data_IF_839022010962
#
_entry.id   IF_839022010962
#
_cell.length_a   1.000
_cell.length_b   1.000
_cell.length_c   1.000
_cell.angle_alpha   90.00
_cell.angle_beta   90.00
_cell.angle_gamma   90.00
#
_symmetry.space_group_name_H-M   'P 1'
#
loop_
_entity.id
_entity.type
_entity.pdbx_description
1 polymer ?
#
# COMPACT_ATOMS: atom_id res chain seq x y z
N UNK A 1 -29.83 -35.35 -51.44
CA UNK A 1 -28.93 -35.99 -50.25
C UNK A 1 -27.52 -35.30 -49.98
N UNK A 2 -26.92 -34.86 -51.09
CA UNK A 2 -25.47 -34.86 -51.24
C UNK A 2 -25.67 -32.60 -50.62
N UNK A 3 -26.47 -31.86 -51.29
CA UNK A 3 -26.40 -30.45 -50.75
C UNK A 3 -27.00 -30.10 -49.21
N UNK A 4 -27.49 -30.77 -48.64
CA UNK A 4 -27.58 -31.01 -47.09
C UNK A 4 -26.24 -31.24 -46.36
N UNK A 5 -26.01 -32.51 -46.78
CA UNK A 5 -23.98 -32.79 -46.03
C UNK A 5 -23.37 -31.78 -46.65
N UNK A 6 -23.20 -31.18 -47.50
CA UNK A 6 -22.55 -30.06 -47.52
C UNK A 6 -22.56 -28.85 -46.79
N UNK A 7 -23.65 -28.35 -47.10
CA UNK A 7 -24.53 -28.19 -46.03
C UNK A 7 -24.02 -27.92 -44.16
N UNK A 8 -24.28 -29.47 -43.55
CA UNK A 8 -23.83 -29.71 -42.33
C UNK A 8 -22.52 -29.38 -42.25
N UNK A 9 -21.71 -29.65 -43.40
CA UNK A 9 -20.05 -29.76 -43.04
C UNK A 9 -19.61 -28.84 -43.02
N UNK A 10 -20.07 -27.49 -43.85
CA UNK A 10 -20.15 -25.61 -43.78
C UNK A 10 -20.32 -25.53 -42.42
N UNK A 11 -21.55 -25.93 -41.49
CA UNK A 11 -21.95 -25.63 -40.55
C UNK A 11 -21.05 -26.10 -39.33
N UNK A 12 -20.45 -27.39 -39.66
CA UNK A 12 -19.25 -27.91 -38.79
C UNK A 12 -18.54 -27.39 -38.63
N UNK A 13 -17.60 -27.07 -39.47
CA UNK A 13 -16.67 -26.28 -39.70
C UNK A 13 -16.52 -24.87 -38.64
N UNK A 14 -17.79 -23.65 -39.06
CA UNK A 14 -18.11 -22.50 -38.47
C UNK A 14 -18.02 -22.61 -37.39
N UNK A 15 -18.40 -23.82 -36.82
CA UNK A 15 -18.74 -24.00 -35.48
C UNK A 15 -16.89 -24.64 -35.00
N UNK A 16 -16.72 -25.10 -35.36
CA UNK A 16 -14.99 -25.89 -35.28
C UNK A 16 -13.88 -24.22 -35.11
N UNK A 17 -14.12 -23.50 -36.09
CA UNK A 17 -13.69 -22.57 -36.34
C UNK A 17 -13.72 -21.19 -34.69
N UNK A 18 -15.10 -21.44 -34.40
CA UNK A 18 -15.87 -20.44 -32.94
C UNK A 18 -14.75 -21.06 -32.19
N UNK A 19 -15.17 -22.33 -31.78
CA UNK A 19 -14.59 -22.78 -30.87
C UNK A 19 -13.13 -22.23 -30.63
N UNK A 20 -12.17 -23.09 -31.72
CA UNK A 20 -10.56 -22.39 -32.07
C UNK A 20 -10.45 -21.41 -31.63
N UNK A 21 -11.24 -20.16 -31.67
CA UNK A 21 -11.25 -18.76 -31.80
C UNK A 21 -11.15 -18.30 -30.69
N UNK A 22 -12.13 -19.03 -29.67
CA UNK A 22 -12.88 -18.92 -28.06
C UNK A 22 -11.89 -19.55 -27.65
N UNK A 23 -10.93 -20.51 -27.81
CA UNK A 23 -10.07 -21.64 -26.98
C UNK A 23 -9.00 -20.43 -26.83
N UNK A 24 -8.54 -19.99 -28.39
CA UNK A 24 -7.14 -19.20 -28.12
C UNK A 24 -7.61 -18.16 -27.36
N UNK A 25 -8.38 -17.25 -27.49
CA UNK A 25 -9.17 -16.13 -26.47
C UNK A 25 -8.92 -16.69 -25.04
N UNK A 26 -9.43 -17.74 -24.40
CA UNK A 26 -9.00 -18.22 -22.81
C UNK A 26 -7.59 -18.46 -22.74
N UNK A 27 -7.11 -18.55 -23.66
CA UNK A 27 -5.62 -18.98 -23.38
C UNK A 27 -4.67 -17.49 -23.14
N UNK A 28 -4.95 -16.88 -24.18
CA UNK A 28 -4.29 -15.74 -23.74
C UNK A 28 -5.20 -14.44 -22.22
N UNK A 29 -6.19 -14.68 -22.30
CA UNK A 29 -6.87 -14.55 -20.95
C UNK A 29 -5.98 -15.04 -19.65
N UNK A 30 -6.10 -16.05 -19.82
CA UNK A 30 -5.46 -17.21 -18.88
C UNK A 30 -3.96 -16.39 -18.14
N UNK A 31 -3.40 -16.71 -19.30
CA UNK A 31 -1.96 -16.03 -19.45
C UNK A 31 -1.81 -14.67 -18.76
N UNK A 32 -2.60 -13.51 -19.34
CA UNK A 32 -2.16 -12.34 -18.79
C UNK A 32 -2.88 -11.83 -17.35
N UNK A 33 -4.11 -13.03 -16.79
CA UNK A 33 -3.96 -12.93 -15.55
C UNK A 33 -2.75 -13.62 -14.53
N UNK A 34 -2.29 -14.62 -14.93
CA UNK A 34 -0.59 -15.12 -14.55
C UNK A 34 0.36 -14.31 -14.80
N UNK A 35 0.36 -13.58 -15.56
CA UNK A 35 1.91 -12.38 -15.80
C UNK A 35 1.16 -10.90 -14.80
N UNK A 36 0.14 -10.63 -14.53
CA UNK A 36 -0.31 -9.74 -13.83
C UNK A 36 -0.23 -9.98 -12.07
N UNK A 37 0.01 -11.56 -11.72
CA UNK A 37 -0.30 -11.84 -10.50
C UNK A 37 1.89 -11.92 -10.30
N UNK A 38 2.28 -12.02 -11.26
CA UNK A 38 3.70 -12.06 -11.70
C UNK A 38 4.43 -11.05 -11.55
N UNK A 39 4.19 -9.88 -11.75
CA UNK A 39 4.15 -7.87 -11.87
C UNK A 39 3.95 -8.37 -10.48
N UNK A 40 2.66 -8.11 -9.79
CA UNK A 40 2.47 -7.64 -8.61
C UNK A 40 3.15 -7.94 -7.45
N UNK A 41 3.73 -8.98 -7.57
CA UNK A 41 4.90 -9.76 -6.59
C UNK A 41 5.95 -9.44 -6.82
N UNK A 42 6.61 -8.97 -8.19
CA UNK A 42 7.93 -8.55 -8.47
C UNK A 42 8.08 -7.08 -7.60
N UNK A 43 6.90 -5.94 -8.31
CA UNK A 43 6.89 -4.92 -7.50
C UNK A 43 6.77 -5.00 -5.81
N UNK A 44 6.23 -5.96 -5.11
CA UNK A 44 6.15 -5.82 -4.11
C UNK A 44 7.68 -5.89 -3.36
N UNK A 45 8.46 -7.22 -3.78
CA UNK A 45 10.16 -7.14 -3.94
C UNK A 45 10.65 -5.85 -3.73
N UNK A 46 10.73 -5.40 -4.97
CA UNK A 46 11.35 -4.59 -5.61
C UNK A 46 11.00 -3.47 -4.19
N UNK A 47 9.89 -3.10 -3.43
CA UNK A 47 9.35 -1.96 -3.42
C UNK A 47 10.30 -2.74 -1.88
N UNK A 48 10.05 -3.49 -1.56
CA UNK A 48 10.55 -4.06 -0.45
C UNK A 48 12.06 -3.48 -0.19
N UNK A 49 12.51 -4.01 -1.08
CA UNK A 49 14.20 -3.65 -0.94
C UNK A 49 14.47 -2.07 -1.26
N UNK A 50 13.56 -1.58 -1.70
CA UNK A 50 13.89 0.28 -2.25
C UNK A 50 13.78 0.78 -0.14
N UNK A 51 12.51 0.13 0.41
CA UNK A 51 12.71 0.54 1.72
C UNK A 51 14.05 0.20 2.12
N UNK A 52 14.59 -0.94 2.22
CA UNK A 52 15.58 -1.66 3.20
C UNK A 52 16.55 -1.25 2.48
N UNK A 53 16.49 -0.32 1.75
CA UNK A 53 18.20 0.07 0.70
C UNK A 53 18.27 1.91 1.36
N UNK A 54 16.52 2.65 1.16
CA UNK A 54 16.71 3.83 0.91
C UNK A 54 16.16 4.80 2.45
N UNK A 55 15.22 3.70 3.21
CA UNK A 55 14.39 4.57 4.12
C UNK A 55 15.80 4.47 4.94
N UNK A 56 15.68 5.88 5.37
CA UNK A 56 16.74 6.19 6.85
C UNK A 56 16.18 5.10 8.21
N UNK A 57 16.61 5.17 8.81
CA UNK A 57 16.80 4.37 9.93
C UNK A 57 17.53 5.32 11.01
N UNK A 58 16.55 5.36 11.93
CA UNK A 58 17.05 5.80 13.00
C UNK A 58 17.80 5.27 14.72
N UNK A 59 19.27 4.78 14.79
CA UNK A 59 19.86 4.46 15.93
C UNK A 59 20.30 5.36 16.80
N UNK A 60 19.63 4.78 18.06
CA UNK A 60 20.43 6.07 18.96
C UNK A 60 21.12 4.63 19.83
N UNK A 61 22.26 5.83 20.45
CA UNK A 61 23.81 5.07 21.07
C UNK A 61 23.74 5.50 22.30
N UNK A 62 23.93 4.86 22.97
CA UNK A 62 24.31 5.05 24.48
C UNK A 62 25.18 4.48 25.50
N UNK A 63 26.72 5.13 25.06
CA UNK A 63 27.67 4.79 25.57
C UNK A 63 28.22 5.63 26.67
N UNK A 64 27.78 6.33 27.24
CA UNK A 64 27.35 7.72 28.06
C UNK A 64 29.12 8.62 27.81
N UNK A 65 28.87 9.04 26.93
CA UNK A 65 27.73 10.00 26.18
C UNK A 65 26.70 9.29 25.16
N UNK A 66 25.67 10.21 24.70
CA UNK A 66 24.91 9.78 23.84
C UNK A 66 24.30 10.53 22.84
N UNK A 67 24.38 9.88 21.33
CA UNK A 67 24.45 10.05 20.34
C UNK A 67 23.42 9.81 19.46
N UNK A 68 22.42 10.30 18.21
CA UNK A 68 21.33 9.13 17.29
C UNK A 68 22.27 9.47 16.25
N UNK A 69 22.15 8.39 15.53
CA UNK A 69 22.50 8.00 13.97
C UNK A 69 21.37 8.41 13.02
N UNK A 70 21.69 9.03 11.83
CA UNK A 70 20.98 8.37 11.12
C UNK A 70 21.72 7.64 9.68
N UNK A 71 20.90 6.52 9.39
CA UNK A 71 21.65 5.75 8.77
C UNK A 71 20.61 5.54 7.73
N UNK A 72 21.13 5.18 6.61
CA UNK A 72 20.62 4.75 5.43
C UNK A 72 21.74 3.70 4.36
N UNK A 73 21.20 2.57 4.20
CA UNK A 73 21.47 1.61 3.33
C UNK A 73 22.98 0.79 4.34
N UNK A 74 22.64 1.03 5.43
CA UNK A 74 23.67 0.66 6.53
C UNK A 74 25.09 1.72 6.61
N UNK A 75 24.65 2.80 5.65
CA UNK A 75 25.53 3.75 5.95
C UNK A 75 25.07 5.17 7.07
N UNK A 76 25.90 5.29 7.62
CA UNK A 76 25.64 6.69 8.61
C UNK A 76 25.79 8.18 8.01
N UNK A 77 24.49 8.71 7.49
CA UNK A 77 24.83 10.06 6.67
C UNK A 77 25.04 11.40 7.51
N UNK A 78 24.26 10.99 8.81
CA UNK A 78 24.62 12.07 10.27
C UNK A 78 24.77 11.50 11.34
N UNK A 79 24.99 12.30 12.17
CA UNK A 79 25.35 11.91 13.67
C UNK A 79 25.26 13.15 14.20
N UNK A 80 24.27 12.90 15.26
CA UNK A 80 23.37 14.08 16.29
C UNK A 80 23.90 13.62 17.84
N UNK A 81 23.90 14.82 18.86
CA UNK A 81 24.26 14.48 20.20
C UNK A 81 23.23 14.88 20.78
N UNK A 82 22.86 14.01 21.68
CA UNK A 82 21.55 13.96 22.48
C UNK A 82 22.22 14.70 24.15
N UNK A 83 23.09 14.39 24.20
CA UNK A 83 23.79 15.42 25.54
C UNK A 83 24.98 15.97 25.52
N UNK A 84 25.56 17.03 26.52
CA UNK A 84 26.63 17.71 26.00
C UNK A 84 27.71 17.09 26.22
N UNK A 85 28.27 16.06 26.88
CA UNK A 85 29.33 15.20 27.02
C UNK A 85 29.08 14.28 25.37
N UNK A 86 28.16 14.20 24.14
CA UNK A 86 28.11 13.80 23.20
C UNK A 86 29.13 14.88 22.62
N UNK A 87 28.61 16.27 22.24
CA UNK A 87 29.74 17.43 21.24
C UNK A 87 30.61 17.56 22.15
N UNK A 88 31.51 17.18 22.94
CA UNK A 88 32.64 17.05 23.71
C UNK A 88 33.32 15.72 22.95
N UNK A 89 33.05 14.38 23.02
CA UNK A 89 33.51 13.18 22.94
C UNK A 89 33.38 13.00 21.41
N UNK A 90 32.50 13.29 20.75
CA UNK A 90 31.83 12.63 19.53
C UNK A 90 32.15 13.82 18.08
N UNK A 91 33.25 14.71 18.33
CA UNK A 91 33.34 15.17 17.41
C UNK A 91 34.36 14.69 16.49
N UNK A 92 33.80 13.65 15.84
CA UNK A 92 34.65 12.72 14.74
C UNK A 92 33.79 12.37 13.58
N UNK A 93 34.76 12.13 12.80
CA UNK A 93 33.62 12.00 10.77
C UNK A 93 33.42 10.51 10.98
N UNK A 94 31.98 10.20 11.02
CA UNK A 94 32.01 9.07 11.32
C UNK A 94 30.89 9.17 9.64
N UNK A 95 30.74 9.97 8.71
CA UNK A 95 29.87 9.75 8.00
C UNK A 95 30.27 9.04 6.96
N UNK A 96 29.45 8.64 5.97
CA UNK A 96 29.61 7.04 5.14
C UNK A 96 30.05 5.99 5.49
N UNK A 97 30.15 5.70 6.50
CA UNK A 97 30.94 4.37 7.16
C UNK A 97 29.74 3.84 7.40
N UNK A 98 30.27 2.92 7.77
CA UNK A 98 29.00 1.04 8.45
C UNK A 98 28.59 1.54 9.42
N UNK A 99 27.73 0.78 9.86
CA UNK A 99 26.97 0.92 11.40
C UNK A 99 27.85 0.41 12.42
N UNK A 100 28.62 -0.67 12.17
CA UNK A 100 29.40 -1.21 12.84
C UNK A 100 30.61 -0.90 13.03
N UNK A 101 31.22 -0.31 12.11
CA UNK A 101 31.91 0.32 11.76
C UNK A 101 31.98 2.39 12.99
N UNK A 102 31.39 2.34 12.76
CA UNK A 102 30.84 3.99 13.22
C UNK A 102 30.51 3.20 14.96
N UNK A 103 30.24 2.13 15.14
CA UNK A 103 29.68 2.16 16.32
C UNK A 103 31.12 1.52 17.21
N UNK A 104 31.70 1.04 16.47
CA UNK A 104 33.04 0.59 17.34
C UNK A 104 34.26 2.00 17.04
N UNK A 105 34.06 2.86 16.31
CA UNK A 105 34.71 3.99 16.23
C UNK A 105 34.02 4.60 17.42
N UNK A 106 32.99 4.91 18.05
CA UNK A 106 32.16 5.85 19.23
C UNK A 106 32.86 5.14 20.05
N UNK A 107 32.56 3.81 20.82
CA UNK A 107 32.66 3.28 21.68
C UNK A 107 34.40 3.16 22.06
N UNK A 108 35.36 3.52 21.22
CA UNK A 108 36.71 3.17 21.69
C UNK A 108 37.39 4.73 21.54
N UNK A 109 36.32 6.21 21.08
CA UNK A 109 36.15 7.47 20.97
C UNK A 109 35.92 7.45 22.86
N UNK A 110 34.80 6.90 23.11
CA UNK A 110 34.12 7.23 24.41
C UNK A 110 35.88 6.51 25.78
N UNK A 111 36.72 5.55 25.40
CA UNK A 111 37.06 5.00 26.10
C UNK A 111 38.49 5.95 25.90
N UNK A 112 38.81 5.95 24.76
CA UNK A 112 40.48 6.98 24.89
C UNK A 112 39.76 8.92 25.78
N UNK A 113 38.37 9.08 25.38
CA UNK A 113 38.52 9.99 26.19
C UNK A 113 38.06 9.74 28.26
N UNK A 114 38.24 8.55 28.07
CA UNK A 114 38.13 7.89 29.93
C UNK A 114 37.01 8.10 30.42
N UNK A 115 36.01 7.64 29.28
CA UNK A 115 34.20 6.97 29.57
C UNK A 115 34.24 6.00 30.32
N UNK A 116 33.51 5.34 31.12
CA UNK A 116 33.48 4.08 31.65
C UNK A 116 32.30 3.28 30.93
N UNK A 117 32.88 2.79 30.08
CA UNK A 117 32.72 1.17 29.00
C UNK A 117 32.21 0.49 29.32
N UNK A 118 32.13 0.23 30.55
CA UNK A 118 32.22 -1.57 31.30
C UNK A 118 30.64 -2.20 31.02
N UNK A 119 29.58 -1.08 30.79
CA UNK A 119 28.01 -1.37 30.63
C UNK A 119 28.11 -1.44 29.37
N UNK A 120 29.01 -1.21 28.66
CA UNK A 120 29.15 -1.78 26.72
C UNK A 120 28.62 -0.44 26.11
N UNK A 121 27.41 -0.81 24.79
CA UNK A 121 26.52 -0.07 24.14
C UNK A 121 25.75 -0.17 23.38
N UNK A 122 24.62 0.53 24.53
CA UNK A 122 23.00 0.56 24.04
C UNK A 122 22.95 1.12 23.44
N UNK A 123 22.17 -0.12 21.99
CA UNK A 123 21.41 0.55 20.47
C UNK A 123 19.81 0.44 20.65
N UNK A 124 19.37 1.91 20.12
CA UNK A 124 18.46 1.78 19.92
C UNK A 124 17.77 1.64 18.68
N UNK A 125 16.48 1.21 18.35
CA UNK A 125 16.45 1.58 17.00
C UNK A 125 15.00 0.72 16.91
N UNK A 126 13.88 1.31 15.55
CA UNK A 126 12.21 0.95 15.27
C UNK A 126 12.80 0.01 14.49
N UNK A 127 13.78 -0.01 13.43
CA UNK A 127 14.11 -0.91 12.89
C UNK A 127 14.74 -2.27 13.19
N UNK A 128 13.86 -3.54 13.20
CA UNK A 128 14.76 -4.43 13.52
C UNK A 128 15.87 -4.92 13.09
N UNK A 129 16.04 -4.74 11.80
CA UNK A 129 17.08 -5.29 10.92
C UNK A 129 18.38 -4.66 11.31
N UNK A 130 18.24 -3.70 12.51
CA UNK A 130 19.44 -2.93 13.10
C UNK A 130 19.62 -3.97 14.23
N UNK A 131 19.05 -4.70 14.69
CA UNK A 131 19.48 -5.42 15.13
C UNK A 131 20.54 -7.20 15.04
N UNK A 132 20.41 -7.39 13.76
CA UNK A 132 20.93 -8.19 13.16
C UNK A 132 22.29 -7.82 12.40
N UNK A 133 22.46 -6.72 12.23
CA UNK A 133 23.54 -5.45 12.08
C UNK A 133 24.75 -5.71 13.30
N UNK A 134 24.19 -4.85 13.98
CA UNK A 134 25.43 -4.88 15.30
C UNK A 134 25.03 -5.76 16.24
N UNK A 135 24.50 -7.23 15.86
CA UNK A 135 24.31 -8.43 16.93
C UNK A 135 26.12 -8.81 16.75
N UNK A 136 26.99 -8.54 15.69
CA UNK A 136 28.24 -9.08 15.70
C UNK A 136 29.07 -8.54 16.69
N UNK A 137 28.84 -7.58 17.10
CA UNK A 137 29.41 -6.68 18.18
C UNK A 137 29.39 -7.27 19.50
N UNK A 138 29.93 -8.45 20.15
CA UNK A 138 29.75 -8.68 21.59
C UNK A 138 29.41 -7.83 22.91
N UNK A 139 29.79 -6.32 22.45
CA UNK A 139 29.59 -5.35 23.64
C UNK A 139 28.63 -4.73 23.69
N UNK A 140 27.89 -4.76 22.45
CA UNK A 140 26.04 -3.99 22.31
C UNK A 140 25.15 -5.17 22.66
N UNK A 141 24.23 -3.89 23.28
CA UNK A 141 23.05 -4.64 23.59
C UNK A 141 21.91 -3.75 22.93
N UNK A 142 20.48 -4.42 22.17
CA UNK A 142 19.92 -4.23 21.05
C UNK A 142 18.57 -3.75 21.70
N UNK A 143 17.75 -2.54 21.71
CA UNK A 143 16.49 -2.48 22.42
C UNK A 143 15.78 -2.21 21.42
N UNK A 144 14.70 -2.77 20.91
CA UNK A 144 13.59 -2.06 20.01
C UNK A 144 12.59 -1.25 20.60
N UNK A 145 12.93 0.11 20.03
CA UNK A 145 11.55 1.27 20.26
C UNK A 145 10.91 1.36 19.39
N UNK A 146 9.60 2.51 20.32
CA UNK A 146 8.27 2.64 19.25
C UNK A 146 8.86 3.74 18.34
N UNK A 147 7.83 4.29 17.29
CA UNK A 147 7.95 5.53 16.93
C UNK A 147 7.27 6.88 17.47
N UNK A 148 6.78 6.57 18.41
CA UNK A 148 6.46 7.48 19.52
C UNK A 148 8.27 8.13 20.24
N UNK A 149 8.83 6.96 20.55
CA UNK A 149 9.78 7.08 21.63
C UNK A 149 10.86 7.44 20.43
N UNK A 150 11.35 7.15 19.25
CA UNK A 150 12.09 7.80 18.22
C UNK A 150 11.94 9.29 18.07
N UNK A 151 10.70 9.68 17.69
CA UNK A 151 9.79 11.36 17.56
C UNK A 151 10.96 11.72 18.65
N UNK A 152 10.12 11.38 19.89
CA UNK A 152 11.31 12.06 21.03
C UNK A 152 12.35 11.75 20.88
N UNK A 153 13.21 10.98 20.95
CA UNK A 153 14.70 11.20 20.68
C UNK A 153 15.22 12.49 19.13
N UNK A 154 14.28 12.22 18.44
CA UNK A 154 14.53 12.80 17.57
C UNK A 154 14.66 14.72 17.89
N UNK A 155 13.83 14.79 18.83
CA UNK A 155 13.10 16.06 19.36
C UNK A 155 14.36 16.97 20.24
N UNK A 156 15.15 15.80 20.80
CA UNK A 156 16.05 16.35 21.72
C UNK A 156 17.78 16.24 21.23
N UNK A 157 18.07 16.46 19.94
CA UNK A 157 19.22 16.54 18.77
C UNK A 157 19.21 18.14 19.42
N UNK A 158 20.62 17.94 19.56
CA UNK A 158 21.40 19.21 19.98
C UNK A 158 22.25 20.15 19.14
N UNK A 159 22.70 19.09 18.35
CA UNK A 159 24.18 19.48 17.33
C UNK A 159 24.23 19.01 15.78
N UNK A 160 22.72 18.85 14.70
CA UNK A 160 22.57 18.69 13.79
C UNK A 160 21.39 18.87 13.24
N UNK A 161 21.40 19.88 12.29
CA UNK A 161 20.00 20.19 12.06
C UNK A 161 19.44 19.43 10.65
N UNK A 162 20.28 18.69 9.98
CA UNK A 162 20.02 18.35 8.55
C UNK A 162 19.56 16.72 9.63
N UNK A 163 19.59 16.12 10.57
CA UNK A 163 18.49 15.32 10.98
C UNK A 163 16.89 15.80 11.58
N UNK A 164 16.98 16.47 11.97
CA UNK A 164 15.86 17.85 12.21
C UNK A 164 14.87 18.43 10.85
N UNK A 165 15.82 18.52 9.80
CA UNK A 165 15.68 19.04 8.92
C UNK A 165 14.48 18.23 7.58
N UNK A 166 14.16 16.99 8.26
CA UNK A 166 13.44 15.95 7.06
C UNK A 166 13.96 15.74 6.04
N UNK A 167 15.34 15.92 5.47
CA UNK A 167 16.29 16.13 4.32
C UNK A 167 15.57 14.36 3.40
N UNK A 168 16.41 13.70 4.29
CA UNK A 168 15.93 12.15 4.19
C UNK A 168 15.26 11.48 3.97
N UNK A 169 13.89 11.84 4.57
CA UNK A 169 12.57 11.66 4.68
C UNK A 169 11.89 12.12 2.81
N UNK A 170 12.48 13.49 2.90
CA UNK A 170 12.15 14.07 1.61
C UNK A 170 12.83 13.27 0.54
N UNK A 171 14.37 12.79 0.22
CA UNK A 171 14.64 12.22 -0.51
C UNK A 171 13.95 10.43 -0.57
N UNK A 172 13.80 10.00 0.14
CA UNK A 172 13.34 8.87 0.34
C UNK A 172 11.78 8.54 -0.64
N UNK A 173 11.11 9.72 0.47
CA UNK A 173 9.32 9.93 -0.36
C UNK A 173 9.59 10.43 -2.03
N UNK A 174 11.02 11.19 -2.72
CA UNK A 174 10.86 11.38 -4.18
C UNK A 174 11.82 10.02 -4.84
N UNK A 175 12.26 9.05 -4.03
CA UNK A 175 12.73 7.64 -4.63
C UNK A 175 11.29 7.10 -4.81
N UNK A 176 10.42 6.91 -3.76
CA UNK A 176 9.33 6.14 -3.64
C UNK A 176 8.50 6.74 -5.11
N UNK A 177 8.45 7.56 -5.31
CA UNK A 177 7.28 8.03 -6.37
C UNK A 177 8.06 8.02 -7.33
N UNK A 178 9.38 7.85 -7.66
CA UNK A 178 10.17 7.49 -8.86
C UNK A 178 9.85 5.67 -9.26
N UNK A 179 9.58 5.36 -8.14
CA UNK A 179 9.14 3.68 -8.08
C UNK A 179 7.95 3.93 -8.87
N UNK A 180 7.11 4.37 -8.31
CA UNK A 180 5.84 3.99 -8.53
C UNK A 180 5.25 4.96 -9.93
N UNK A 181 5.90 5.26 -10.27
CA UNK A 181 5.90 6.24 -12.02
C UNK A 181 6.36 5.05 -12.66
N UNK A 182 7.20 4.48 -12.09
CA UNK A 182 7.91 3.50 -13.27
C UNK A 182 6.92 2.15 -13.03
N UNK A 183 5.70 1.80 -12.24
CA UNK A 183 4.74 0.72 -12.21
C UNK A 183 4.19 1.24 -13.78
N UNK A 184 3.52 0.14 -14.34
CA UNK A 184 2.63 0.04 -15.63
C UNK A 184 1.33 0.81 -15.39
N UNK A 185 0.86 0.74 -14.22
CA UNK A 185 -0.56 0.57 -13.57
C UNK A 185 -0.55 2.20 -13.28
N UNK A 186 0.63 3.14 -13.12
CA UNK A 186 0.53 4.36 -13.16
C UNK A 186 0.10 5.01 -14.01
N UNK A 187 -0.97 6.26 -13.28
CA UNK A 187 -1.35 7.11 -13.89
C UNK A 187 -2.64 6.54 -14.53
N UNK A 188 -2.81 5.51 -15.21
CA UNK A 188 -3.79 4.95 -15.45
C UNK A 188 -4.72 4.22 -14.10
N UNK A 189 -4.45 3.24 -13.18
CA UNK A 189 -5.25 2.73 -12.01
C UNK A 189 -4.96 3.76 -11.12
N UNK A 190 -3.79 4.22 -10.43
CA UNK A 190 -3.77 5.06 -9.55
C UNK A 190 -2.59 6.09 -10.09
N UNK A 191 -2.37 7.19 -8.77
CA UNK A 191 -1.31 8.74 -8.87
C UNK A 191 -1.13 8.28 -7.34
N UNK A 192 0.04 8.94 -7.68
CA UNK A 192 0.95 9.31 -6.29
C UNK A 192 1.62 10.73 -6.46
N UNK A 193 1.54 11.50 -5.28
CA UNK A 193 1.80 12.69 -5.33
C UNK A 193 2.60 13.18 -3.85
N UNK A 194 3.62 13.79 -3.37
CA UNK A 194 3.71 14.89 -2.38
C UNK A 194 3.55 15.47 -1.63
N UNK A 195 2.60 15.24 -0.44
CA UNK A 195 1.95 16.42 0.05
C UNK A 195 2.51 16.89 0.99
N UNK A 196 3.08 18.00 1.78
CA UNK A 196 3.77 17.83 2.74
C UNK A 196 5.00 17.44 3.24
N UNK A 197 5.79 16.70 2.02
CA UNK A 197 6.63 15.71 2.59
C UNK A 197 6.32 14.42 2.58
N UNK A 198 5.04 13.87 2.23
CA UNK A 198 4.35 12.79 2.68
C UNK A 198 4.20 12.29 1.16
N UNK A 199 4.35 10.90 0.94
CA UNK A 199 3.72 10.53 0.03
C UNK A 199 2.07 9.91 0.11
N UNK A 200 1.66 10.65 -0.83
CA UNK A 200 0.10 9.81 -0.85
C UNK A 200 -0.64 9.05 -1.92
N UNK A 201 -1.20 8.51 -2.47
CA UNK A 201 -1.91 7.52 -3.33
C UNK A 201 -2.94 7.21 -3.31
N UNK A 202 -3.21 7.31 -4.62
CA UNK A 202 -5.28 7.24 -4.49
C UNK A 202 -4.91 6.62 -5.96
N UNK A 203 -6.46 5.86 -6.09
CA UNK A 203 -6.93 5.09 -7.40
C UNK A 203 -7.26 6.93 -8.29
N UNK A 204 -7.32 6.33 -9.19
CA UNK A 204 -7.41 8.10 -10.29
C UNK A 204 -9.18 7.85 -10.19
N UNK A 205 -9.81 8.47 -10.48
CA UNK A 205 -11.15 8.83 -11.03
C UNK A 205 -10.93 8.24 -12.39
N UNK A 206 -10.89 8.45 -12.92
CA UNK A 206 -10.48 7.82 -14.42
C UNK A 206 -11.19 6.29 -14.64
N UNK A 207 -10.25 5.49 -13.78
CA UNK A 207 -10.33 3.90 -13.22
C UNK A 207 -11.47 3.95 -12.58
N UNK A 208 -11.99 4.34 -11.42
CA UNK A 208 -12.99 4.55 -10.60
C UNK A 208 -14.17 4.17 -11.71
N UNK A 209 -14.37 5.56 -12.54
CA UNK A 209 -15.16 5.44 -13.58
C UNK A 209 -15.30 4.42 -14.57
N UNK A 210 -14.39 3.34 -14.66
CA UNK A 210 -14.30 2.29 -15.60
C UNK A 210 -14.47 0.63 -14.59
N UNK A 211 -14.57 0.89 -13.76
CA UNK A 211 -15.33 0.08 -12.95
C UNK A 211 -16.01 -0.17 -13.27
N UNK A 212 -16.92 -1.58 -13.66
CA UNK A 212 -18.01 -2.07 -14.14
C UNK A 212 -18.60 -2.54 -12.82
N UNK A 213 -19.72 -1.82 -13.33
CA UNK A 213 -20.74 -1.83 -11.71
C UNK A 213 -21.34 -3.24 -11.75
N UNK A 214 -22.13 -3.60 -13.17
CA UNK A 214 -23.12 -5.07 -13.06
C UNK A 214 -22.23 -6.06 -14.22
N UNK A 215 -22.36 -7.15 -14.04
CA UNK A 215 -22.05 -8.31 -14.82
C UNK A 215 -23.10 -8.96 -15.77
N UNK A 216 -22.48 -9.16 -16.94
CA UNK A 216 -22.93 -9.88 -18.36
C UNK A 216 -22.27 -10.31 -18.65
N UNK A 217 -23.08 -11.46 -19.71
CA UNK A 217 -21.88 -12.66 -20.10
C UNK A 217 -21.64 -11.68 -21.56
N UNK A 218 -21.54 -10.59 -21.85
CA UNK A 218 -21.22 -9.74 -22.77
C UNK A 218 -19.84 -8.61 -22.17
N UNK A 219 -19.52 -8.47 -20.72
CA UNK A 219 -19.11 -7.85 -20.62
C UNK A 219 -17.83 -8.70 -19.09
N UNK A 220 -18.40 -9.89 -19.14
CA UNK A 220 -17.64 -10.44 -17.97
C UNK A 220 -15.67 -10.49 -17.98
N UNK A 221 -15.48 -10.72 -19.26
CA UNK A 221 -13.91 -10.39 -18.74
C UNK A 221 -13.30 -9.31 -19.36
N UNK A 222 -13.80 -8.51 -19.47
CA UNK A 222 -13.60 -6.66 -18.94
C UNK A 222 -13.61 -6.52 -17.61
N UNK A 223 -15.05 -6.97 -16.74
CA UNK A 223 -15.19 -6.26 -15.43
C UNK A 223 -13.91 -7.51 -14.56
N UNK A 224 -13.25 -9.00 -14.74
CA UNK A 224 -12.63 -9.93 -14.01
C UNK A 224 -11.34 -9.07 -14.38
N UNK A 225 -10.92 -8.49 -15.68
CA UNK A 225 -9.92 -8.12 -15.80
C UNK A 225 -9.49 -6.44 -14.54
N UNK A 226 -10.78 -5.65 -14.85
CA UNK A 226 -10.86 -4.06 -13.64
C UNK A 226 -10.94 -4.72 -12.68
N UNK A 227 -11.43 -5.94 -11.70
CA UNK A 227 -11.28 -5.89 -10.76
C UNK A 227 -10.64 -6.66 -10.03
N UNK A 228 -9.61 -7.59 -11.32
CA UNK A 228 -7.83 -7.74 -10.69
C UNK A 228 -7.03 -6.78 -11.00
N UNK A 229 -7.24 -5.59 -11.92
CA UNK A 229 -6.05 -4.63 -11.65
C UNK A 229 -6.23 -4.19 -10.22
N UNK A 230 -7.80 -3.73 -9.86
CA UNK A 230 -8.06 -2.75 -8.34
C UNK A 230 -7.33 -4.38 -7.36
N UNK A 231 -7.49 -5.21 -7.09
CA UNK A 231 -6.39 -6.19 -6.46
C UNK A 231 -5.72 -6.21 -6.34
N UNK A 232 -4.80 -6.27 -7.73
CA UNK A 232 -3.51 -6.31 -7.82
C UNK A 232 -2.62 -4.63 -6.92
N UNK A 233 -3.78 -3.91 -7.25
CA UNK A 233 -3.29 -2.65 -6.76
C UNK A 233 -3.52 -2.19 -5.57
N UNK A 234 -4.56 -3.12 -4.99
CA UNK A 234 -4.67 -3.03 -3.27
C UNK A 234 -2.99 -3.86 -2.93
N UNK A 235 -3.04 -5.12 -3.15
CA UNK A 235 -2.24 -5.97 -2.96
C UNK A 235 -0.64 -5.26 -2.91
N UNK A 236 -0.22 -4.62 -3.86
CA UNK A 236 0.59 -3.64 -4.00
C UNK A 236 1.16 -2.71 -2.48
N UNK A 237 -0.29 -1.73 -2.72
CA UNK A 237 -0.40 -0.99 -1.34
C UNK A 237 -0.73 -1.67 -0.08
N UNK A 238 -0.36 -3.13 0.53
CA UNK A 238 -0.71 -4.10 1.04
C UNK A 238 -2.29 -3.61 1.82
N UNK A 239 -2.94 -3.74 1.31
CA UNK A 239 -4.44 -3.25 1.73
C UNK A 239 -5.15 -4.19 1.72
N UNK A 240 -5.39 -5.03 3.08
CA UNK A 240 -6.76 -5.98 3.02
C UNK A 240 -7.87 -6.24 2.72
N UNK A 241 -8.42 -6.80 1.83
CA UNK A 241 -9.74 -6.68 0.98
C UNK A 241 -10.18 -8.74 1.16
N UNK A 242 -11.84 -8.50 1.32
CA UNK A 242 -12.29 -9.48 0.77
C UNK A 242 -13.13 -9.29 -0.44
N UNK A 243 -12.80 -10.71 -1.32
CA UNK A 243 -13.36 -10.95 -2.22
C UNK A 243 -14.71 -11.92 -2.47
N UNK A 244 -15.63 -11.57 -2.94
CA UNK A 244 -16.51 -12.84 -3.24
C UNK A 244 -16.70 -13.44 -4.85
N UNK A 245 -16.57 -14.84 -4.88
CA UNK A 245 -16.68 -15.17 -6.27
C UNK A 245 -18.11 -15.76 -6.35
N UNK A 246 -18.25 -15.59 -7.25
CA UNK A 246 -19.97 -15.89 -7.91
C UNK A 246 -20.00 -16.09 -9.00
N UNK A 247 -20.77 -17.19 -9.20
CA UNK A 247 -21.09 -17.88 -10.75
C UNK A 247 -22.27 -17.26 -11.10
N UNK A 248 -21.92 -16.66 -12.44
CA UNK A 248 -22.59 -16.01 -13.72
C UNK A 248 -23.79 -17.36 -14.20
N UNK A 249 -24.56 -17.33 -13.41
CA UNK A 249 -25.31 -17.94 -14.44
C UNK A 249 -25.45 -18.79 -15.59
N UNK A 250 -25.72 -20.48 -15.53
CA UNK A 250 -25.88 -20.34 -16.33
C UNK A 250 -24.50 -21.72 -17.30
N UNK A 251 -23.36 -21.73 -16.78
CA UNK A 251 -22.02 -22.17 -17.07
C UNK A 251 -20.94 -22.19 -15.88
N UNK A 252 -20.63 -23.45 -15.12
CA UNK A 252 -19.75 -23.26 -14.47
C UNK A 252 -18.15 -22.99 -14.42
N UNK A 253 -17.86 -22.73 -15.39
CA UNK A 253 -16.89 -22.17 -15.85
C UNK A 253 -16.16 -20.59 -15.78
N UNK A 254 -17.05 -20.00 -14.87
CA UNK A 254 -17.38 -18.41 -15.52
C UNK A 254 -17.51 -17.89 -14.00
N UNK A 255 -16.58 -18.26 -13.28
CA UNK A 255 -16.49 -17.05 -12.01
C UNK A 255 -16.32 -15.86 -12.28
N UNK A 256 -16.68 -14.98 -11.81
CA UNK A 256 -16.78 -13.34 -11.25
C UNK A 256 -16.08 -13.22 -9.69
N UNK A 257 -14.28 -12.37 -9.59
CA UNK A 257 -14.21 -12.00 -8.87
C UNK A 257 -14.11 -10.38 -8.71
N UNK A 258 -14.96 -10.58 -7.44
CA UNK A 258 -15.42 -8.76 -7.00
C UNK A 258 -14.62 -8.48 -5.59
N UNK A 259 -14.50 -7.09 -5.36
CA UNK A 259 -14.08 -6.83 -4.32
C UNK A 259 -15.51 -6.34 -2.99
N UNK A 260 -15.60 -7.19 -1.89
CA UNK A 260 -16.73 -6.91 -1.07
C UNK A 260 -16.70 -5.77 -0.48
N UNK A 261 -15.36 -6.51 0.46
CA UNK A 261 -15.16 -5.41 1.30
C UNK A 261 -13.56 -5.08 1.30
N UNK A 262 -13.10 -3.77 2.22
CA UNK A 262 -12.08 -3.29 2.53
C UNK A 262 -11.85 -3.28 3.78
N UNK A 263 -10.05 -3.44 4.17
CA UNK A 263 -10.33 -2.81 5.42
C UNK A 263 -8.83 -1.21 5.69
N UNK A 264 -10.42 -0.77 6.17
CA UNK A 264 -9.75 0.50 6.78
C UNK A 264 -9.72 0.66 8.35
N UNK A 265 -8.50 0.89 8.90
CA UNK A 265 -8.39 1.22 10.40
C UNK A 265 -8.84 0.26 11.00
N UNK A 266 -8.44 -1.42 10.61
CA UNK A 266 -8.52 -2.33 11.85
C UNK A 266 -10.22 -2.47 11.63
N UNK A 267 -10.98 -2.06 10.46
CA UNK A 267 -12.53 -2.55 10.51
C UNK A 267 -12.72 -2.99 8.66
N UNK A 268 -13.44 -3.74 8.64
CA UNK A 268 -14.36 -3.76 7.62
C UNK A 268 -14.85 -3.15 6.65
N UNK A 269 -15.45 -2.35 5.81
CA UNK A 269 -16.23 -1.70 4.85
C UNK A 269 -16.57 -2.49 3.72
N UNK A 270 -17.53 -2.19 3.35
CA UNK A 270 -18.20 -2.77 2.02
C UNK A 270 -18.14 -1.87 1.18
N UNK A 271 -17.68 -2.61 -0.25
CA UNK A 271 -17.39 -1.72 -1.57
C UNK A 271 -18.73 -1.68 -2.49
N UNK A 272 -19.22 -1.41 -2.73
CA UNK A 272 -20.18 -1.21 -3.74
C UNK A 272 -20.27 -0.13 -4.65
N UNK A 273 -21.66 -0.33 -5.73
CA UNK A 273 -22.02 1.11 -6.38
C UNK A 273 -22.77 1.68 -6.12
N UNK A 274 -22.91 2.84 -6.12
CA UNK A 274 -24.56 3.73 -6.43
C UNK A 274 -25.02 4.46 -7.45
N UNK A 275 -26.00 4.40 -7.25
CA UNK A 275 -27.13 5.07 -8.62
C UNK A 275 -27.66 6.63 -7.94
N UNK A 276 -27.77 7.53 -8.76
CA UNK A 276 -28.52 8.54 -7.83
C UNK A 276 -29.07 8.95 -9.07
N UNK A 277 -30.79 9.14 -9.30
CA UNK A 277 -31.12 9.85 -10.57
C UNK A 277 -30.58 11.22 -11.06
N UNK A 278 -30.86 12.15 -9.81
CA UNK A 278 -30.86 13.14 -10.00
C UNK A 278 -29.81 13.99 -10.13
N UNK A 279 -28.53 13.70 -9.70
CA UNK A 279 -27.39 14.28 -9.61
C UNK A 279 -26.08 13.55 -10.70
N UNK A 280 -25.89 13.95 -11.79
CA UNK A 280 -25.11 13.50 -12.99
C UNK A 280 -23.31 13.17 -12.42
N UNK A 281 -23.10 13.84 -11.49
CA UNK A 281 -21.63 14.22 -10.43
C UNK A 281 -21.55 12.54 -10.02
N UNK A 282 -22.47 11.63 -9.43
CA UNK A 282 -22.43 10.51 -9.14
C UNK A 282 -23.17 9.23 -9.29
N UNK A 283 -23.22 9.10 -10.49
CA UNK A 283 -23.82 7.94 -11.49
C UNK A 283 -22.97 7.25 -12.04
N UNK A 284 -22.32 5.90 -11.35
CA UNK A 284 -21.66 4.89 -11.14
C UNK A 284 -19.97 5.22 -10.98
N UNK A 285 -20.25 5.66 -9.09
CA UNK A 285 -19.13 5.82 -8.72
C UNK A 285 -18.83 4.24 -7.95
N UNK A 286 -17.49 3.43 -7.73
CA UNK A 286 -17.55 2.42 -6.79
C UNK A 286 -17.19 3.03 -5.24
N UNK A 287 -18.41 3.22 -4.29
CA UNK A 287 -17.99 3.98 -3.29
C UNK A 287 -17.47 2.55 -1.76
N UNK A 288 -17.20 2.65 -0.99
CA UNK A 288 -17.02 2.26 0.53
C UNK A 288 -18.24 2.89 1.29
N UNK A 289 -18.86 1.61 1.83
CA UNK A 289 -19.84 2.49 2.93
C UNK A 289 -19.37 2.19 3.81
N UNK A 290 -19.27 3.57 5.26
CA UNK A 290 -18.65 3.67 5.91
C UNK A 290 -19.60 3.28 7.07
N UNK A 291 -20.98 3.96 7.28
CA UNK A 291 -21.94 3.70 8.14
C UNK A 291 -23.61 4.10 7.15
N UNK A 292 -24.55 3.33 7.74
CA UNK A 292 -25.96 3.11 7.26
C UNK A 292 -26.57 3.18 8.20
N UNK A 293 -27.74 4.31 8.00
CA UNK A 293 -28.59 4.48 9.35
C UNK A 293 -30.04 4.59 8.56
N UNK A 294 -30.79 3.82 9.70
CA UNK A 294 -32.43 3.95 8.89
C UNK A 294 -32.85 5.23 9.28
N UNK A 295 -33.30 6.26 8.45
CA UNK A 295 -34.32 7.36 8.29
C UNK A 295 -35.54 7.03 9.25
N UNK A 296 -35.86 7.90 10.24
CA UNK A 296 -37.16 8.03 11.31
C UNK A 296 -38.04 8.85 10.16
N UNK A 297 -39.34 7.73 9.97
CA UNK A 297 -39.84 8.62 9.11
C UNK A 297 -40.21 8.32 7.81
N UNK A 298 -39.59 7.89 7.16
CA UNK A 298 -39.41 7.40 5.84
C UNK A 298 -38.95 5.74 6.05
N UNK A 299 -39.41 4.88 4.56
CA UNK A 299 -39.03 3.35 4.32
C UNK A 299 -37.70 3.44 3.87
N UNK A 300 -36.58 4.42 4.11
CA UNK A 300 -35.33 4.75 3.62
C UNK A 300 -34.21 4.59 4.37
N UNK A 301 -32.90 4.19 3.48
CA UNK A 301 -31.32 4.06 4.42
C UNK A 301 -30.66 5.40 4.43
N UNK A 302 -30.18 6.15 5.06
CA UNK A 302 -29.02 6.74 4.19
C UNK A 302 -27.55 6.47 4.81
N UNK A 303 -27.15 6.32 4.13
CA UNK A 303 -25.57 5.56 3.69
C UNK A 303 -24.27 6.92 3.65
N UNK A 304 -23.72 7.08 4.38
CA UNK A 304 -22.22 7.70 4.47
C UNK A 304 -21.24 6.99 4.01
N UNK A 305 -20.60 7.42 2.67
CA UNK A 305 -19.77 6.54 2.07
C UNK A 305 -18.78 7.42 1.46
N UNK A 306 -17.36 6.55 1.24
CA UNK A 306 -16.34 7.35 0.46
C UNK A 306 -16.00 7.01 -0.79
N UNK A 307 -16.12 7.90 -2.31
CA UNK A 307 -15.68 7.35 -3.14
C UNK A 307 -14.29 6.22 -3.11
N UNK A 308 -13.78 5.53 -3.99
CA UNK A 308 -12.65 4.52 -3.61
C UNK A 308 -11.66 5.55 -4.26
N UNK A 309 -11.53 6.42 -4.98
CA UNK A 309 -10.56 7.77 -5.84
C UNK A 309 -10.29 8.33 -4.57
N UNK A 310 -11.10 8.16 -3.55
CA UNK A 310 -10.86 9.12 -1.94
C UNK A 310 -9.96 8.25 -1.32
N UNK A 311 -9.82 7.28 -1.01
CA UNK A 311 -9.19 6.69 -0.13
C UNK A 311 -7.15 7.02 -0.57
N UNK A 312 -6.55 7.20 0.60
CA UNK A 312 -5.12 7.49 0.73
C UNK A 312 -5.09 5.98 0.38
N UNK A 313 -4.46 5.12 -0.12
CA UNK A 313 -3.80 3.67 -0.73
C UNK A 313 -2.46 3.65 0.56
N UNK A 314 -1.42 4.65 1.20
CA UNK A 314 -0.59 4.14 1.90
C UNK A 314 -1.15 4.21 3.18
N UNK A 315 -1.94 5.18 3.66
CA UNK A 315 -2.71 6.16 4.85
C UNK A 315 -3.36 4.96 5.14
N UNK A 316 -4.26 4.30 5.08
CA UNK A 316 -5.94 4.28 4.66
C UNK A 316 -6.58 5.22 5.43
N UNK A 317 -6.84 6.09 4.80
CA UNK A 317 -7.29 7.71 5.51
C UNK A 317 -7.92 8.39 4.41
N UNK A 318 -8.63 9.21 4.95
CA UNK A 318 -9.44 10.05 4.19
C UNK A 318 -9.92 11.24 5.09
N UNK A 319 -10.30 12.30 3.91
CA UNK A 319 -10.89 13.77 4.41
C UNK A 319 -12.41 13.42 4.75
N UNK A 320 -12.76 14.12 6.15
CA UNK A 320 -14.42 13.95 6.31
C UNK A 320 -15.35 14.72 5.11
N UNK A 321 -14.39 15.90 4.51
CA UNK A 321 -15.21 16.42 3.60
C UNK A 321 -15.19 15.66 2.25
N UNK A 322 -14.72 14.68 1.91
CA UNK A 322 -14.85 14.01 0.80
C UNK A 322 -15.98 13.38 0.86
N UNK A 323 -16.53 12.68 1.69
CA UNK A 323 -17.70 12.11 2.50
C UNK A 323 -19.14 12.62 1.74
N UNK A 324 -19.90 11.19 1.21
CA UNK A 324 -21.21 11.56 0.39
C UNK A 324 -21.80 11.13 1.33
N UNK A 325 -23.06 11.64 1.24
CA UNK A 325 -24.26 11.14 1.95
C UNK A 325 -24.89 10.78 0.74
N UNK A 326 -25.50 9.04 0.25
CA UNK A 326 -26.51 8.63 -0.37
C UNK A 326 -28.03 8.52 0.16
N UNK A 327 -28.53 9.15 -0.45
CA UNK A 327 -30.04 8.57 0.47
C UNK A 327 -31.41 8.00 -0.35
N UNK A 328 -31.48 6.59 0.10
CA UNK A 328 -32.37 5.80 -0.59
C UNK A 328 -34.11 5.78 -0.53
N UNK A 329 -34.81 6.67 -0.94
CA UNK A 329 -36.19 6.84 -0.78
C UNK A 329 -36.96 5.89 -1.40
N UNK A 330 -36.39 4.34 -1.31
CA UNK A 330 -37.11 3.08 -2.14
C UNK A 330 -36.98 2.97 -3.56
N UNK A 331 -36.76 2.02 -3.74
CA UNK A 331 -36.61 1.41 -5.31
C UNK A 331 -35.14 1.51 -6.41
N UNK A 332 -34.08 1.99 -6.00
CA UNK A 332 -33.33 1.86 -6.48
C UNK A 332 -31.71 1.54 -5.44
N UNK A 333 -31.63 0.31 -6.19
CA UNK A 333 -30.87 -0.34 -5.06
C UNK A 333 -29.06 -0.15 -5.14
N UNK A 334 -28.83 0.08 -4.19
CA UNK A 334 -27.02 -0.04 -3.89
C UNK A 334 -26.90 -1.34 -4.13
N UNK A 335 -25.84 -2.17 -5.05
CA UNK A 335 -26.09 -3.46 -5.09
C UNK A 335 -24.91 -3.76 -3.72
N UNK A 336 -25.20 -3.63 -2.50
CA UNK A 336 -24.25 -3.71 -1.88
C UNK A 336 -24.49 -5.53 -1.58
N UNK A 337 -23.52 -6.34 -1.56
CA UNK A 337 -23.58 -7.48 -1.11
C UNK A 337 -23.66 -7.65 0.06
N UNK A 338 -25.45 -8.37 0.45
CA UNK A 338 -25.69 -7.91 1.62
C UNK A 338 -25.05 -8.94 3.15
N UNK A 339 -24.56 -8.32 4.10
CA UNK A 339 -23.53 -8.43 5.14
C UNK A 339 -24.69 -9.08 6.06
N UNK A 340 -24.80 -10.31 6.47
CA UNK A 340 -25.15 -10.67 7.98
C UNK A 340 -24.04 -10.81 8.98
N UNK A 341 -24.45 -10.33 9.67
CA UNK A 341 -23.56 -9.75 10.75
C UNK A 341 -23.17 -11.10 11.12
N UNK A 342 -22.11 -11.56 11.52
CA UNK A 342 -22.03 -12.77 12.31
C UNK A 342 -21.38 -11.96 13.61
N UNK A 343 -22.20 -12.52 14.21
CA UNK A 343 -22.13 -12.38 15.82
C UNK A 343 -21.16 -13.11 16.18
#
# INVERSE_FOLDING_TARGET
MKRKKRILMIISIILILGILVFSVYLLLYYKKMKDSKEQTHKFIEEYNELVEKEQASYVIIEINPKAILEVINNKVVNLGCLNEDCENIFNIDVVNKGLNETIEILYQTAKEKGVDVSNGVKVSSVNKEIEKEVSILEYTNYQTINLEEEKEWLSKVRDNKDILNHTAKYYYNNKLLEFYQNDSDYGDVYTCNIVKEEISCYITLKFERELPYDVTLANQFSYNEKHQKLMDTLDKFNIEYKNKIEDVEGIDLFKINNIEKIKINNKWYSVGGSYHEKDSFYKGNNNIVLNSVLESGSYGYSFTTLPLSKLDLISLSYNESDLVILKNYHSETISIPMVHEEN
#
